data_IF_222760722621
#
_entry.id   IF_222760722621
#
_cell.length_a   1.000
_cell.length_b   1.000
_cell.length_c   1.000
_cell.angle_alpha   90.00
_cell.angle_beta   90.00
_cell.angle_gamma   90.00
#
_symmetry.space_group_name_H-M   'P 1'
#
loop_
_entity.id
_entity.type
_entity.pdbx_description
1 polymer ?
#
# COMPACT_ATOMS: atom_id res chain seq x y z
N UNK A 1 14.64 13.44 8.92
CA UNK A 1 14.26 11.93 9.56
C UNK A 1 14.45 11.01 8.05
N UNK A 2 15.96 10.31 7.73
CA UNK A 2 16.42 10.10 7.00
C UNK A 2 16.18 8.44 7.50
N UNK A 3 15.80 7.39 6.41
CA UNK A 3 15.84 5.91 5.98
C UNK A 3 15.05 5.38 4.81
N UNK A 4 16.64 5.31 3.89
CA UNK A 4 16.55 4.06 2.69
C UNK A 4 15.90 3.12 3.04
N UNK A 5 14.39 3.00 4.26
CA UNK A 5 14.14 1.19 4.61
C UNK A 5 13.26 1.01 3.03
N UNK A 6 14.30 0.01 3.02
CA UNK A 6 14.10 -1.09 1.62
C UNK A 6 12.70 -1.59 1.99
N UNK A 7 11.52 -1.70 0.67
CA UNK A 7 10.26 -2.65 0.48
C UNK A 7 10.94 -3.93 0.98
N UNK A 8 9.69 -3.95 1.87
CA UNK A 8 9.82 -6.02 2.05
C UNK A 8 8.89 -6.27 1.59
N UNK A 9 9.00 -8.16 1.46
CA UNK A 9 8.19 -8.67 1.13
C UNK A 9 6.85 -8.69 1.09
N UNK A 10 6.21 -8.03 2.40
CA UNK A 10 4.71 -7.41 2.54
C UNK A 10 4.25 -6.49 1.86
N UNK A 11 5.69 -5.38 1.73
CA UNK A 11 5.23 -4.26 1.26
C UNK A 11 5.03 -4.13 -0.88
N UNK A 12 5.78 -4.65 -1.09
CA UNK A 12 5.68 -5.38 -2.22
C UNK A 12 4.12 -6.20 -2.49
N UNK A 13 3.90 -7.25 -1.32
CA UNK A 13 2.67 -7.79 -1.77
C UNK A 13 1.40 -6.63 -1.81
N UNK A 14 1.52 -6.14 -1.23
CA UNK A 14 0.28 -4.82 -0.75
C UNK A 14 0.44 -4.00 -2.02
N UNK A 15 1.33 -3.29 -2.44
CA UNK A 15 2.07 -2.56 -3.54
C UNK A 15 1.15 -3.32 -4.76
N UNK A 16 1.29 -4.38 -4.96
CA UNK A 16 0.79 -5.22 -6.20
C UNK A 16 -0.56 -5.23 -6.15
N UNK A 17 -1.05 -5.23 -4.99
CA UNK A 17 -2.69 -5.64 -5.10
C UNK A 17 -3.33 -4.06 -5.26
N UNK A 18 -2.56 -3.15 -5.04
CA UNK A 18 -2.92 -1.09 -5.23
C UNK A 18 -2.86 -1.22 -6.18
N UNK A 19 -2.25 -1.90 -6.73
CA UNK A 19 -1.17 -0.88 -8.12
C UNK A 19 -2.69 -1.19 -9.45
N UNK A 20 -3.25 -1.51 -9.83
CA UNK A 20 -4.74 -1.17 -10.38
C UNK A 20 -4.94 -0.32 -10.07
N UNK A 21 -5.32 0.63 -9.19
CA UNK A 21 -5.87 1.42 -8.96
C UNK A 21 -7.28 1.50 -8.32
N UNK A 22 -7.58 0.16 -8.13
CA UNK A 22 -8.80 0.11 -7.41
C UNK A 22 -9.09 0.08 -6.20
N UNK A 23 -10.00 0.47 -5.85
CA UNK A 23 -10.17 0.39 -3.71
C UNK A 23 -9.79 -0.76 -3.78
N UNK A 24 -9.56 -1.25 -2.44
CA UNK A 24 -9.08 -2.74 -1.76
C UNK A 24 -9.84 -2.46 -0.11
N UNK A 25 -10.27 -3.14 0.00
CA UNK A 25 -10.96 -3.41 1.54
C UNK A 25 -9.65 -3.77 2.63
N UNK A 26 -9.65 -3.11 4.09
CA UNK A 26 -8.93 -3.58 4.80
C UNK A 26 -8.65 -5.39 5.34
N UNK A 27 -9.97 -5.78 4.65
CA UNK A 27 -9.91 -7.24 5.06
C UNK A 27 -9.43 -7.54 3.83
N UNK A 28 -9.23 -7.77 2.54
CA UNK A 28 -8.52 -8.37 1.64
C UNK A 28 -6.76 -7.90 1.84
N UNK A 29 -6.75 -6.50 2.24
CA UNK A 29 -5.27 -6.44 2.14
C UNK A 29 -4.79 -6.95 3.14
N UNK A 30 -5.77 -7.37 4.21
CA UNK A 30 -4.50 -8.44 5.55
C UNK A 30 -4.25 -9.86 4.95
N UNK A 31 -5.41 -10.28 4.15
CA UNK A 31 -4.92 -11.83 3.35
C UNK A 31 -3.65 -11.39 2.61
N UNK A 32 -3.36 -10.00 1.66
CA UNK A 32 -2.31 -10.38 0.42
C UNK A 32 -0.80 -9.65 1.72
N UNK A 33 -1.46 -9.03 2.73
CA UNK A 33 -0.27 -8.44 3.55
C UNK A 33 0.41 -9.93 4.39
N UNK A 34 -0.58 -11.05 4.67
CA UNK A 34 -0.42 -11.82 5.77
C UNK A 34 -0.06 -11.69 6.82
N UNK A 35 -0.98 -10.55 7.05
CA UNK A 35 -1.31 -9.79 8.39
C UNK A 35 -2.65 -9.39 8.83
N UNK A 36 -2.77 -9.05 10.03
CA UNK A 36 -4.07 -9.12 10.50
C UNK A 36 -4.17 -7.15 11.14
N UNK A 37 -3.00 -6.60 9.86
CA UNK A 37 -2.61 -5.06 10.30
C UNK A 37 -1.82 -4.33 9.31
N UNK A 38 -2.72 -4.69 8.08
CA UNK A 38 -3.30 -3.92 6.77
C UNK A 38 -2.90 -1.91 7.24
N UNK A 39 -3.45 -1.67 7.81
CA UNK A 39 -3.55 -0.59 8.08
C UNK A 39 -1.86 0.13 8.71
N UNK A 40 -0.98 -0.36 8.69
CA UNK A 40 0.20 -0.25 9.50
C UNK A 40 1.04 -0.50 8.41
N UNK A 41 0.84 -1.58 7.40
CA UNK A 41 1.56 -1.54 6.17
C UNK A 41 1.56 -0.36 5.44
N UNK A 42 0.23 -0.20 5.28
CA UNK A 42 -0.59 1.28 4.61
C UNK A 42 0.24 2.29 5.03
N UNK A 43 0.48 2.63 6.54
CA UNK A 43 1.23 3.59 6.70
C UNK A 43 3.14 3.84 6.42
N UNK A 44 3.67 2.41 6.89
CA UNK A 44 4.77 2.58 6.69
C UNK A 44 5.09 2.86 4.42
N UNK A 45 4.09 2.29 3.92
CA UNK A 45 3.95 2.94 2.65
C UNK A 45 3.73 4.19 2.20
N UNK A 46 2.73 5.01 2.57
CA UNK A 46 2.80 6.50 2.91
C UNK A 46 3.87 7.10 3.54
N UNK A 47 4.50 6.63 4.11
CA UNK A 47 6.05 7.06 4.68
C UNK A 47 6.72 7.37 3.62
N UNK A 48 6.81 6.18 3.09
CA UNK A 48 7.84 5.71 1.81
C UNK A 48 7.39 6.65 0.24
N UNK A 49 6.70 6.72 0.14
CA UNK A 49 6.09 7.45 -1.32
C UNK A 49 5.54 8.73 -1.21
N UNK A 50 5.19 9.26 0.24
CA UNK A 50 4.29 10.10 0.65
C UNK A 50 3.03 10.33 0.71
N UNK A 51 2.32 10.95 2.09
CA UNK A 51 1.11 10.17 2.39
C UNK A 51 -0.03 10.67 1.49
N UNK A 52 -0.13 11.70 0.41
CA UNK A 52 -1.03 11.14 -0.54
C UNK A 52 -0.84 10.22 -1.49
N UNK A 53 -0.17 9.45 -1.60
CA UNK A 53 0.48 8.11 -2.50
C UNK A 53 -0.64 7.15 -2.28
N UNK A 54 -1.15 6.85 -1.37
CA UNK A 54 -2.53 6.27 -0.74
C UNK A 54 -3.91 6.58 -0.16
N UNK A 55 -4.79 6.55 -0.88
CA UNK A 55 -6.09 7.49 -0.22
C UNK A 55 -6.54 6.28 0.55
N UNK A 56 -7.44 6.84 1.37
CA UNK A 56 -7.55 6.14 2.74
C UNK A 56 -9.17 6.59 2.80
N UNK A 57 -10.43 5.90 3.04
CA UNK A 57 -11.66 6.11 3.27
C UNK A 57 -12.56 4.81 3.92
N UNK A 58 -13.37 5.12 5.16
CA UNK A 58 -14.36 4.38 5.56
C UNK A 58 -15.66 4.43 4.59
N UNK A 59 -15.84 3.29 4.36
CA UNK A 59 -17.27 2.48 3.66
C UNK A 59 -17.94 1.95 4.98
N UNK A 60 -20.02 1.77 4.39
CA UNK A 60 -20.21 1.20 5.45
C UNK A 60 -20.54 0.01 4.76
N UNK A 61 -20.62 -0.76 5.76
CA UNK A 61 -20.24 -2.65 5.55
C UNK A 61 -21.44 -3.02 7.00
N UNK A 62 -21.44 -4.38 6.30
CA UNK A 62 -22.23 -5.15 7.70
C UNK A 62 -20.94 -6.28 8.37
N UNK A 63 -21.32 -6.29 9.46
CA UNK A 63 -20.86 -7.52 10.27
C UNK A 63 -21.65 -8.54 10.10
N UNK A 64 -20.99 -9.73 10.97
CA UNK A 64 -21.46 -11.39 10.95
C UNK A 64 -22.58 -10.99 12.09
N UNK A 65 -23.07 -10.34 12.52
CA UNK A 65 -23.61 -10.42 13.03
C UNK A 65 -25.13 -9.50 12.83
N UNK A 66 -24.70 -8.95 11.40
CA UNK A 66 -26.16 -8.53 11.03
C UNK A 66 -25.96 -6.55 10.80
N UNK A 67 -25.19 -6.21 11.58
CA UNK A 67 -25.11 -4.41 12.06
C UNK A 67 -24.20 -4.09 11.05
N UNK A 68 -24.78 -2.40 11.03
CA UNK A 68 -24.59 -1.72 10.17
C UNK A 68 -22.30 -1.12 10.99
N UNK A 69 -21.49 -1.38 10.44
CA UNK A 69 -20.12 -1.09 10.64
C UNK A 69 -19.58 -0.50 9.30
N UNK A 70 -18.51 0.32 9.85
CA UNK A 70 -17.18 0.71 8.91
C UNK A 70 -16.11 0.14 8.63
N UNK A 71 -16.06 0.21 7.27
CA UNK A 71 -14.51 -0.54 7.19
C UNK A 71 -13.70 0.06 6.28
N UNK A 72 -12.43 0.19 6.67
CA UNK A 72 -11.43 0.62 6.08
C UNK A 72 -11.01 0.32 4.48
N UNK A 73 -11.18 1.07 3.53
CA UNK A 73 -10.23 0.57 2.27
C UNK A 73 -9.41 1.63 1.86
N UNK A 74 -8.77 1.33 0.77
CA UNK A 74 -7.49 1.90 0.08
C UNK A 74 -7.31 2.18 -1.08
N UNK A 75 -6.50 3.10 -2.19
CA UNK A 75 -6.11 2.74 -3.35
C UNK A 75 -4.94 3.71 -3.89
N UNK A 76 -4.38 3.27 -4.66
CA UNK A 76 -2.93 3.78 -5.28
C UNK A 76 -3.98 5.55 -5.96
N UNK A 77 -3.24 6.22 -6.01
CA UNK A 77 -3.47 7.62 -6.55
C UNK A 77 -2.89 7.36 -7.92
N UNK A 78 -3.40 8.33 -8.55
CA UNK A 78 -2.28 8.48 -10.11
C UNK A 78 -1.08 9.10 -9.32
N UNK A 79 -0.47 10.18 -8.74
CA UNK A 79 0.47 10.51 -8.09
C UNK A 79 1.25 9.45 -7.46
N UNK A 80 0.57 8.54 -6.74
CA UNK A 80 0.96 7.27 -5.83
C UNK A 80 1.55 6.30 -6.87
N UNK A 81 0.82 6.05 -8.03
CA UNK A 81 1.95 5.32 -8.68
C UNK A 81 2.77 5.74 -10.25
N UNK A 82 2.93 6.87 -10.42
CA UNK A 82 4.07 7.89 -10.70
C UNK A 82 5.53 7.76 -9.48
N UNK A 83 5.23 7.94 -8.56
CA UNK A 83 6.30 7.75 -7.58
C UNK A 83 6.85 6.13 -7.25
N UNK A 84 5.81 5.46 -7.30
CA UNK A 84 6.41 4.10 -7.23
C UNK A 84 7.31 3.36 -8.55
N UNK A 85 6.70 4.07 -9.73
CA UNK A 85 7.41 3.95 -11.09
C UNK A 85 8.67 4.77 -11.18
N UNK A 86 9.14 5.72 -10.34
CA UNK A 86 10.36 6.33 -10.24
C UNK A 86 11.43 5.65 -9.01
N UNK A 87 10.22 5.58 -8.43
CA UNK A 87 11.24 4.10 -7.23
C UNK A 87 11.78 3.16 -8.03
N UNK A 88 10.76 2.20 -8.66
CA UNK A 88 11.62 1.44 -9.09
C UNK A 88 12.61 1.43 -10.28
N UNK A 89 12.55 2.49 -11.21
CA UNK A 89 13.72 2.89 -12.03
C UNK A 89 14.68 3.15 -11.29
N UNK A 90 14.86 3.91 -10.12
CA UNK A 90 15.75 4.11 -9.30
C UNK A 90 16.91 3.11 -9.02
N UNK A 91 15.70 2.01 -8.15
CA UNK A 91 16.15 0.84 -7.82
C UNK A 91 17.38 0.08 -8.90
N UNK A 92 16.84 -0.16 -10.12
CA UNK A 92 17.69 -0.67 -11.62
C UNK A 92 18.75 0.23 -11.56
N UNK A 93 18.73 1.59 -11.87
CA UNK A 93 19.73 2.24 -12.41
C UNK A 93 20.81 1.79 -11.34
N UNK A 94 20.78 1.40 -10.41
CA UNK A 94 21.91 1.73 -8.68
C UNK A 94 22.38 0.12 -8.92
N UNK A 95 21.70 -0.76 -8.78
CA UNK A 95 22.11 -2.16 -9.33
C UNK A 95 22.81 -2.41 -10.30
N UNK A 96 23.57 -1.58 -11.51
CA UNK A 96 24.17 -1.98 -12.46
C UNK A 96 25.53 -1.46 -12.83
N UNK A 97 25.89 -0.81 -11.73
CA UNK A 97 27.39 0.52 -11.42
C UNK A 97 28.04 -0.44 -10.53
N UNK A 98 27.80 -1.94 -10.36
CA UNK A 98 28.45 -3.41 -9.24
C UNK A 98 28.89 -4.52 -10.30
N UNK A 99 29.51 -4.16 -11.80
CA UNK A 99 29.82 -5.59 -12.13
C UNK A 99 31.08 -4.87 -13.17
#
# INVERSE_FOLDING_TARGET
>A
MNAHQKLSPRHARVIQALLPGNWVIREALDRVAGSSNGPDVIYQLRGKFGYDAIESERIEAVDRDGKACQVGRYRLTQQGRERLAQISANANTHGEAAA
#
